data_IF_104002835722
#
_entry.id   IF_104002835722
#
_cell.length_a   1.000
_cell.length_b   1.000
_cell.length_c   1.000
_cell.angle_alpha   90.00
_cell.angle_beta   90.00
_cell.angle_gamma   90.00
#
_symmetry.space_group_name_H-M   'P 1'
#
loop_
_entity.id
_entity.type
_entity.pdbx_description
1 polymer ?
#
# COMPACT_ATOMS: atom_id res chain seq x y z
N UNK A 1 -8.88 18.70 -16.11
CA UNK A 1 -8.50 19.92 -16.08
C UNK A 1 -9.00 21.20 -17.50
N UNK A 2 -8.76 21.04 -18.36
CA UNK A 2 -9.39 21.84 -19.29
C UNK A 2 -10.87 22.05 -19.49
N UNK A 3 -11.62 20.90 -18.92
CA UNK A 3 -13.18 20.61 -18.83
C UNK A 3 -13.71 21.32 -17.83
N UNK A 4 -12.92 21.37 -16.53
CA UNK A 4 -13.10 21.90 -15.43
C UNK A 4 -13.16 23.63 -15.79
N UNK A 5 -12.62 24.10 -15.79
CA UNK A 5 -11.46 25.51 -16.65
C UNK A 5 -13.00 25.85 -17.41
N UNK A 6 -12.94 25.60 -18.47
CA UNK A 6 -13.96 26.16 -19.32
C UNK A 6 -15.81 25.85 -18.98
N UNK A 7 -15.54 25.42 -17.68
CA UNK A 7 -17.07 25.18 -17.02
C UNK A 7 -17.32 26.17 -15.89
N UNK A 8 -16.04 26.47 -15.13
CA UNK A 8 -16.31 27.29 -14.27
C UNK A 8 -15.78 26.70 -13.20
N UNK A 9 -15.66 25.35 -12.71
CA UNK A 9 -15.69 24.59 -11.85
C UNK A 9 -14.07 24.57 -11.16
N UNK A 10 -13.98 23.93 -10.16
CA UNK A 10 -12.79 23.61 -9.26
C UNK A 10 -12.20 22.48 -10.07
N UNK A 11 -11.12 22.72 -10.48
CA UNK A 11 -10.49 21.41 -10.74
C UNK A 11 -10.43 20.19 -9.59
N UNK A 12 -10.05 18.86 -9.81
CA UNK A 12 -9.79 17.95 -9.27
C UNK A 12 -8.70 17.76 -8.35
N UNK A 13 -9.07 17.59 -6.95
CA UNK A 13 -8.24 18.25 -5.64
C UNK A 13 -7.40 16.98 -5.76
N UNK A 14 -8.13 15.61 -5.54
CA UNK A 14 -7.29 14.40 -5.50
C UNK A 14 -7.83 13.23 -6.74
N UNK A 15 -7.00 12.09 -6.60
CA UNK A 15 -7.17 10.91 -7.45
C UNK A 15 -6.80 9.65 -6.46
N UNK A 16 -8.10 8.95 -6.35
CA UNK A 16 -7.87 7.99 -5.81
C UNK A 16 -7.28 6.41 -6.36
N UNK A 17 -6.34 6.16 -6.64
CA UNK A 17 -5.48 4.60 -6.76
C UNK A 17 -4.95 4.16 -6.10
N UNK A 18 -5.00 2.36 -6.55
CA UNK A 18 -4.39 1.31 -5.82
C UNK A 18 -2.78 2.01 -5.58
N UNK A 19 -2.47 1.69 -4.11
CA UNK A 19 -1.31 1.72 -4.12
C UNK A 19 -0.51 1.60 -2.87
N UNK A 20 0.91 0.31 -3.20
CA UNK A 20 1.26 -0.07 -2.00
C UNK A 20 2.29 -0.78 -2.45
N UNK A 21 3.14 -0.79 -1.56
CA UNK A 21 4.67 -1.83 -1.29
C UNK A 21 4.41 -2.70 -2.30
N UNK A 22 3.69 -3.68 -3.05
CA UNK A 22 3.16 -4.75 -3.93
C UNK A 22 2.99 -3.83 -5.30
N UNK A 23 1.95 -2.70 -5.20
CA UNK A 23 1.48 -1.91 -6.44
C UNK A 23 1.81 -0.61 -6.69
N UNK A 24 2.87 -0.15 -7.19
CA UNK A 24 3.37 0.83 -7.62
C UNK A 24 3.22 1.85 -8.94
N UNK A 25 2.62 1.01 -9.86
CA UNK A 25 2.12 1.42 -11.18
C UNK A 25 1.79 2.91 -11.27
N UNK A 26 1.02 3.62 -10.04
CA UNK A 26 0.67 4.81 -9.97
C UNK A 26 2.13 6.03 -10.25
N UNK A 27 3.26 5.63 -9.75
CA UNK A 27 4.73 6.62 -9.84
C UNK A 27 5.21 6.19 -11.57
N UNK A 28 4.93 5.50 -12.11
CA UNK A 28 4.89 5.58 -13.55
C UNK A 28 4.22 5.98 -14.20
N UNK A 29 2.82 6.00 -14.14
CA UNK A 29 1.67 6.09 -15.09
C UNK A 29 0.96 7.81 -14.53
N UNK A 30 0.96 8.20 -13.78
CA UNK A 30 -0.15 9.01 -13.18
C UNK A 30 0.64 10.27 -12.09
N UNK A 31 1.58 10.22 -11.46
CA UNK A 31 2.61 10.64 -10.36
C UNK A 31 3.51 11.88 -11.14
N UNK A 32 3.84 11.81 -12.49
CA UNK A 32 3.98 13.15 -13.39
C UNK A 32 3.33 14.20 -13.22
N UNK A 33 1.88 13.27 -14.20
CA UNK A 33 0.45 14.21 -14.33
C UNK A 33 0.06 15.35 -12.76
N UNK A 34 -0.10 13.95 -11.87
CA UNK A 34 -0.62 14.72 -10.65
C UNK A 34 0.32 15.69 -9.40
N UNK A 35 2.14 15.67 -10.13
CA UNK A 35 2.49 16.53 -9.54
C UNK A 35 2.21 18.01 -8.88
N UNK A 36 2.75 18.30 -8.49
CA UNK A 36 3.18 20.13 -7.63
C UNK A 36 3.58 20.48 -8.92
N UNK A 37 4.46 20.28 -10.17
CA UNK A 37 4.76 20.89 -11.00
C UNK A 37 3.68 20.89 -12.27
N UNK A 38 2.64 20.08 -12.13
CA UNK A 38 1.91 20.12 -13.11
C UNK A 38 0.53 20.21 -12.81
N UNK A 39 -0.51 19.48 -12.47
CA UNK A 39 -1.93 19.90 -11.82
C UNK A 39 -1.87 19.18 -10.13
N UNK A 40 -0.91 19.34 -9.26
CA UNK A 40 -1.16 19.50 -8.31
C UNK A 40 -1.98 18.61 -7.41
N UNK A 41 -2.71 17.64 -7.83
CA UNK A 41 -3.50 15.91 -7.60
C UNK A 41 -2.89 15.58 -6.45
N UNK A 42 -3.57 15.52 -5.24
CA UNK A 42 -3.20 14.57 -3.88
C UNK A 42 -3.45 13.18 -4.65
N UNK A 43 -3.00 12.28 -4.29
CA UNK A 43 -2.98 10.92 -4.22
C UNK A 43 -3.60 10.06 -2.83
N UNK A 44 -4.77 9.63 -2.95
CA UNK A 44 -5.12 8.72 -1.99
C UNK A 44 -5.30 7.26 -2.28
N UNK A 45 -4.43 6.76 -1.34
CA UNK A 45 -4.42 4.91 -2.20
C UNK A 45 -4.97 4.49 -1.24
N UNK A 46 -5.71 3.17 -2.09
CA UNK A 46 -6.69 2.51 -1.56
C UNK A 46 -5.64 1.12 -1.61
N UNK A 47 -5.86 0.11 -0.81
CA UNK A 47 -5.63 -0.94 -1.03
C UNK A 47 -4.21 -1.56 -0.34
N UNK A 48 -3.57 -0.55 0.69
CA UNK A 48 -2.48 -0.70 0.65
C UNK A 48 -1.88 -1.44 1.57
N UNK A 49 -2.56 -2.33 2.20
CA UNK A 49 -2.23 -3.70 3.00
C UNK A 49 -3.01 -4.64 2.01
N UNK A 50 -3.03 -4.68 0.73
CA UNK A 50 -3.43 -5.54 -0.06
C UNK A 50 -4.58 -6.70 0.32
N UNK A 51 -5.92 -6.08 0.82
CA UNK A 51 -6.68 -7.01 1.37
C UNK A 51 -6.09 -7.97 2.58
N UNK A 52 -4.91 -7.25 3.63
CA UNK A 52 -4.27 -7.79 4.49
C UNK A 52 -3.05 -8.62 4.35
N UNK A 53 -2.78 -9.03 3.11
CA UNK A 53 -1.41 -9.74 2.67
C UNK A 53 -0.64 -8.90 3.46
N UNK A 54 0.06 -7.65 3.16
CA UNK A 54 0.89 -6.95 3.64
C UNK A 54 0.66 -6.48 5.15
N UNK A 55 -0.09 -7.17 6.09
CA UNK A 55 -0.47 -7.24 7.48
C UNK A 55 0.65 -8.17 8.20
N UNK A 56 1.05 -9.52 7.24
CA UNK A 56 1.85 -10.84 7.73
C UNK A 56 0.63 -11.87 8.18
N UNK A 57 -0.36 -11.77 8.18
CA UNK A 57 -0.84 -12.67 9.09
C UNK A 57 -1.52 -13.69 8.26
N UNK A 58 -1.20 -13.48 6.94
CA UNK A 58 -1.36 -14.94 5.68
C UNK A 58 0.20 -15.94 5.88
N UNK A 59 1.18 -15.30 6.31
CA UNK A 59 2.44 -15.76 6.68
C UNK A 59 2.46 -17.66 7.12
N UNK A 60 3.47 -18.54 6.30
CA UNK A 60 3.11 -19.94 7.03
C UNK A 60 3.19 -19.86 8.50
N UNK A 61 3.99 -18.88 9.12
CA UNK A 61 4.31 -18.65 10.48
C UNK A 61 3.49 -18.24 11.23
N UNK A 62 2.38 -17.80 10.78
CA UNK A 62 0.69 -17.01 11.63
C UNK A 62 -0.33 -17.63 11.02
N UNK A 63 -1.13 -18.23 11.87
CA UNK A 63 -2.85 -18.52 12.13
C UNK A 63 -3.34 -17.74 12.15
N UNK A 64 -3.89 -17.36 10.42
CA UNK A 64 -5.02 -16.94 9.71
C UNK A 64 -6.17 -16.80 10.80
N UNK A 65 -7.32 -16.12 11.14
CA UNK A 65 -8.35 -16.38 11.80
C UNK A 65 -10.10 -16.59 10.73
N UNK A 66 -10.10 -17.62 11.21
CA UNK A 66 -11.95 -17.74 10.15
C UNK A 66 -12.54 -16.75 9.44
N UNK A 67 -12.53 -15.62 10.11
CA UNK A 67 -12.37 -13.96 9.82
C UNK A 67 -11.95 -13.34 8.93
N UNK A 68 -10.48 -13.99 9.14
CA UNK A 68 -9.58 -12.79 8.48
C UNK A 68 -10.37 -13.10 6.45
N UNK A 69 -9.97 -11.99 6.07
CA UNK A 69 -10.84 -11.79 4.64
C UNK A 69 -10.76 -12.90 3.78
N UNK A 70 -9.18 -13.40 3.24
CA UNK A 70 -8.88 -14.18 2.19
C UNK A 70 -9.40 -15.39 2.85
N UNK A 71 -9.18 -15.97 4.08
CA UNK A 71 -10.17 -17.46 4.85
C UNK A 71 -11.62 -17.42 4.25
N UNK A 72 -12.60 -16.34 4.70
CA UNK A 72 -14.06 -16.19 4.77
C UNK A 72 -14.09 -15.82 3.17
N UNK A 73 -13.67 -15.40 2.12
CA UNK A 73 -13.72 -15.02 0.94
C UNK A 73 -12.76 -15.66 -0.02
N UNK A 74 -13.55 -16.52 -0.70
CA UNK A 74 -11.92 -17.48 -1.25
C UNK A 74 -11.82 -16.96 -2.46
N UNK A 75 -13.25 -16.04 -3.23
CA UNK A 75 -12.72 -15.62 -4.71
C UNK A 75 -12.37 -13.59 -4.43
N UNK A 76 -11.99 -13.59 -3.27
CA UNK A 76 -12.08 -11.88 -2.80
C UNK A 76 -10.50 -11.34 -3.41
N UNK A 77 -10.38 -10.64 -3.88
CA UNK A 77 -9.09 -10.12 -4.94
C UNK A 77 -7.83 -11.30 -5.33
N UNK A 78 -8.41 -12.39 -5.88
CA UNK A 78 -7.47 -12.89 -6.01
C UNK A 78 -5.93 -13.01 -6.40
N UNK A 79 -5.70 -11.56 -7.44
CA UNK A 79 -4.30 -10.92 -7.07
C UNK A 79 -3.43 -11.30 -5.89
N UNK A 80 -4.18 -10.89 -4.79
CA UNK A 80 -3.42 -10.68 -3.11
C UNK A 80 -4.03 -12.18 -2.78
N UNK A 81 -4.84 -13.08 -3.04
CA UNK A 81 -4.83 -14.22 -2.26
C UNK A 81 -4.10 -15.25 -2.04
N UNK A 82 -3.41 -15.49 -0.73
CA UNK A 82 -2.81 -16.38 -0.41
C UNK A 82 -2.76 -17.83 -1.12
N UNK A 83 -3.45 -18.31 -1.30
CA UNK A 83 -3.72 -19.37 -2.49
C UNK A 83 -3.79 -19.26 -3.84
N UNK A 84 -3.78 -17.94 -4.78
CA UNK A 84 -3.78 -17.37 -6.10
C UNK A 84 -3.08 -16.56 -6.63
N UNK A 85 -1.91 -15.97 -5.08
CA UNK A 85 -1.34 -15.15 -5.58
C UNK A 85 0.43 -15.46 -6.15
N UNK A 86 0.61 -15.22 -7.31
CA UNK A 86 2.28 -15.81 -7.44
C UNK A 86 3.39 -15.85 -6.50
N UNK A 87 4.06 -16.94 -6.31
CA UNK A 87 5.13 -17.36 -5.21
C UNK A 87 6.04 -15.84 -5.09
N UNK A 88 6.28 -14.89 -6.39
CA UNK A 88 6.81 -13.59 -6.37
C UNK A 88 6.17 -13.04 -4.96
N UNK A 89 4.87 -12.79 -5.28
CA UNK A 89 4.11 -11.77 -4.89
C UNK A 89 4.42 -12.44 -2.97
N UNK A 90 4.17 -13.48 -3.12
CA UNK A 90 4.19 -14.04 -1.43
C UNK A 90 5.48 -13.85 -1.10
N UNK A 91 6.48 -14.26 -1.65
CA UNK A 91 7.83 -13.95 -1.53
C UNK A 91 8.48 -12.69 -0.81
N UNK A 92 8.11 -11.42 -2.13
CA UNK A 92 8.11 -9.87 -1.83
C UNK A 92 7.10 -9.81 -0.34
N UNK A 93 5.85 -10.16 -0.29
CA UNK A 93 5.16 -9.87 1.12
C UNK A 93 5.94 -10.11 2.32
N UNK A 94 6.54 -11.44 2.14
CA UNK A 94 7.55 -12.16 3.12
C UNK A 94 8.52 -11.27 3.62
N UNK A 95 9.60 -11.35 2.21
CA UNK A 95 10.63 -10.13 2.45
C UNK A 95 10.48 -8.85 3.19
N UNK A 96 9.28 -7.93 2.74
CA UNK A 96 8.95 -6.64 3.43
C UNK A 96 8.55 -7.19 4.95
N UNK A 97 7.60 -8.39 5.56
CA UNK A 97 7.86 -8.02 6.62
C UNK A 97 9.00 -8.67 7.61
N UNK A 98 10.07 -9.41 6.42
CA UNK A 98 10.83 -9.55 7.53
C UNK A 98 12.13 -7.64 7.95
N UNK A 99 12.21 -6.73 6.63
CA UNK A 99 12.30 -5.34 6.83
C UNK A 99 11.60 -4.82 7.88
N UNK A 100 10.49 -5.01 8.50
CA UNK A 100 9.42 -4.67 9.63
C UNK A 100 9.70 -4.96 10.65
N UNK A 101 10.11 -6.47 10.87
CA UNK A 101 10.69 -6.93 12.50
C UNK A 101 11.77 -6.42 12.62
N UNK A 102 12.59 -6.40 11.41
CA UNK A 102 14.14 -6.35 11.71
C UNK A 102 14.00 -4.67 12.47
N UNK A 103 13.14 -4.53 11.97
CA UNK A 103 13.02 -2.82 12.38
C UNK A 103 12.00 -2.03 13.77
N UNK A 104 11.53 -3.64 14.35
CA UNK A 104 10.55 -3.17 15.29
C UNK A 104 8.91 -2.83 15.00
N UNK A 105 8.92 -2.87 13.83
CA UNK A 105 7.73 -2.83 13.06
C UNK A 105 7.18 -3.92 13.00
N UNK A 106 5.75 -4.07 12.89
CA UNK A 106 4.55 -4.75 12.03
C UNK A 106 4.80 -4.64 10.74
N UNK A 107 4.29 -5.81 9.83
CA UNK A 107 4.27 -5.40 8.44
C UNK A 107 3.31 -4.51 8.08
N UNK A 108 1.88 -4.43 8.90
CA UNK A 108 1.40 -3.44 8.57
C UNK A 108 1.51 -1.70 9.05
N UNK A 109 2.35 -1.73 9.56
CA UNK A 109 2.84 -0.17 10.00
C UNK A 109 4.22 0.10 8.95
N UNK A 110 4.95 -1.05 8.41
CA UNK A 110 5.57 -0.92 7.50
C UNK A 110 4.80 -0.52 6.22
N UNK A 111 4.14 -1.03 5.89
CA UNK A 111 2.97 -0.84 4.89
C UNK A 111 2.52 0.19 4.99
N UNK A 112 1.94 1.43 5.89
CA UNK A 112 1.38 2.11 6.07
C UNK A 112 2.42 3.66 6.11
N UNK A 113 3.42 3.36 6.75
CA UNK A 113 4.57 4.14 6.86
C UNK A 113 5.09 4.71 5.40
N UNK A 114 5.30 3.47 4.81
CA UNK A 114 6.27 3.75 3.49
C UNK A 114 4.99 4.46 2.60
N UNK A 115 3.80 4.15 2.83
CA UNK A 115 2.78 4.88 1.48
C UNK A 115 2.70 6.34 2.17
N UNK A 116 3.21 6.87 3.50
CA UNK A 116 2.69 8.07 4.35
C UNK A 116 3.72 8.50 3.53
N UNK A 117 5.46 8.26 3.29
CA UNK A 117 6.35 9.02 3.10
C UNK A 117 6.50 9.38 1.53
N UNK A 118 5.23 8.94 0.82
CA UNK A 118 5.61 9.00 -0.64
C UNK A 118 5.06 10.55 -1.17
N UNK A 119 5.94 10.94 -1.84
CA UNK A 119 5.75 12.67 -2.28
C UNK A 119 4.28 13.02 -2.83
N UNK A 120 3.55 11.72 -3.72
CA UNK A 120 2.51 11.89 -3.99
C UNK A 120 1.10 12.24 -3.20
N UNK A 121 1.21 11.80 -1.89
CA UNK A 121 0.56 11.87 -0.71
C UNK A 121 0.50 13.37 0.09
N UNK A 122 1.64 13.94 -0.59
CA UNK A 122 1.63 15.02 0.14
C UNK A 122 0.13 15.96 0.26
N UNK A 123 -0.38 16.28 -0.48
CA UNK A 123 -1.81 16.24 -0.24
C UNK A 123 -3.19 15.55 -0.09
N UNK A 124 -3.02 14.36 -0.27
CA UNK A 124 -3.95 13.08 -0.22
C UNK A 124 -3.61 13.13 1.21
N UNK A 125 -4.48 11.33 1.51
CA UNK A 125 -3.89 11.10 2.91
C UNK A 125 -4.56 9.24 2.32
N UNK A 126 -3.52 8.78 3.30
CA UNK A 126 -3.62 7.01 3.14
C UNK A 126 -5.07 6.57 3.63
N UNK A 127 -5.86 5.77 2.37
CA UNK A 127 -6.70 4.81 2.78
C UNK A 127 -6.78 3.53 3.51
N UNK A 128 -7.55 3.86 4.83
CA UNK A 128 -7.39 2.08 5.33
C UNK A 128 -8.72 1.63 5.55
N UNK A 129 -8.34 0.39 6.04
CA UNK A 129 -9.73 0.08 6.42
C UNK A 129 -9.93 -0.94 7.59
N UNK A 130 -10.98 -1.71 8.67
CA UNK A 130 -10.59 -2.27 9.13
C UNK A 130 -12.28 -3.55 9.28
N UNK A 131 -11.67 -4.60 9.69
CA UNK A 131 -13.09 -5.51 10.11
C UNK A 131 -13.04 -6.29 11.91
N UNK A 132 -11.80 -5.43 12.49
CA UNK A 132 -12.23 -5.42 14.28
C UNK A 132 -11.59 -3.97 14.41
N UNK A 133 -11.90 -3.75 16.09
CA UNK A 133 -11.48 -2.77 16.37
C UNK A 133 -9.93 -2.57 16.74
N UNK A 134 -9.40 -3.72 16.92
CA UNK A 134 -7.86 -4.19 17.18
C UNK A 134 -7.17 -4.10 15.51
N UNK A 135 -7.70 -4.18 14.50
CA UNK A 135 -7.27 -3.58 13.49
C UNK A 135 -7.03 -2.07 13.21
N UNK A 136 -8.06 -1.89 13.32
CA UNK A 136 -8.88 -0.24 13.48
C UNK A 136 -7.41 0.71 14.36
N UNK A 137 -6.85 0.22 15.66
CA UNK A 137 -6.07 0.64 16.42
C UNK A 137 -4.65 0.56 15.82
N UNK A 138 -4.49 -0.68 15.36
CA UNK A 138 -3.34 -0.71 14.89
C UNK A 138 -2.82 0.10 13.92
N UNK A 139 -4.23 0.25 12.73
CA UNK A 139 -3.62 1.36 11.71
C UNK A 139 -3.64 2.79 11.95
N UNK A 140 -4.32 3.16 12.95
CA UNK A 140 -4.24 4.30 13.68
C UNK A 140 -3.00 4.31 14.57
N UNK A 141 -1.71 3.59 14.77
CA UNK A 141 -0.71 3.38 15.69
C UNK A 141 -0.04 3.89 14.66
N UNK A 142 0.09 3.46 13.24
CA UNK A 142 0.85 3.18 12.37
C UNK A 142 0.77 4.80 11.83
N UNK A 143 -0.42 5.90 11.92
CA UNK A 143 -0.72 6.85 11.65
C UNK A 143 0.39 8.04 12.63
N UNK A 144 0.80 7.83 13.84
CA UNK A 144 0.78 8.05 14.85
C UNK A 144 3.00 7.85 14.87
N UNK A 145 3.52 7.07 13.64
CA UNK A 145 4.90 6.69 13.61
C UNK A 145 5.50 8.11 13.04
N UNK A 146 6.85 8.59 13.77
CA UNK A 146 7.54 9.30 13.00
C UNK A 146 7.71 9.08 11.76
N UNK A 147 7.73 10.02 10.54
CA UNK A 147 8.40 9.51 8.54
C UNK A 147 9.86 8.68 8.83
N UNK A 148 10.74 9.57 9.92
CA UNK A 148 11.72 9.03 9.98
C UNK A 148 11.84 7.44 10.89
N UNK A 149 11.12 6.61 10.82
CA UNK A 149 11.29 6.11 11.71
C UNK A 149 11.56 4.30 10.03
N UNK A 150 11.26 5.05 8.96
CA UNK A 150 11.54 4.74 8.13
C UNK A 150 13.13 5.21 7.68
N UNK A 151 14.07 4.22 7.47
CA UNK A 151 15.17 4.96 7.29
C UNK A 151 15.54 4.43 5.99
N UNK A 152 16.19 5.51 5.20
CA UNK A 152 16.84 5.42 3.73
C UNK A 152 17.41 4.15 3.83
N UNK A 153 18.39 3.50 4.21
CA UNK A 153 18.58 2.00 3.99
C UNK A 153 17.18 0.93 4.35
N UNK A 154 15.95 1.12 4.78
CA UNK A 154 14.77 0.32 4.61
C UNK A 154 14.24 1.01 3.21
N UNK A 155 14.30 2.05 3.16
CA UNK A 155 13.95 2.28 1.74
C UNK A 155 14.46 1.51 0.54
N UNK A 156 15.88 1.38 0.85
CA UNK A 156 16.77 0.93 -0.52
C UNK A 156 16.43 -0.69 -0.66
N UNK A 157 15.95 -1.49 0.50
CA UNK A 157 15.98 -2.76 0.80
C UNK A 157 14.39 -2.91 0.23
N UNK A 158 13.64 -2.11 0.97
CA UNK A 158 12.10 -2.39 0.50
C UNK A 158 12.20 -1.86 -1.58
N UNK A 159 13.01 -1.29 -2.35
CA UNK A 159 13.05 -1.13 -3.61
C UNK A 159 13.52 -1.84 -4.05
N UNK A 160 14.54 -2.48 -3.56
CA UNK A 160 15.69 -4.26 -3.74
C UNK A 160 14.24 -4.62 -3.59
N UNK A 161 13.42 -5.20 -3.33
CA UNK A 161 12.22 -6.09 -3.36
C UNK A 161 11.50 -5.71 -4.22
N UNK A 162 10.79 -4.78 -4.50
CA UNK A 162 9.96 -4.01 -5.56
C UNK A 162 10.73 -4.14 -6.81
N UNK A 163 12.00 -3.97 -7.10
CA UNK A 163 12.91 -4.44 -8.15
C UNK A 163 12.55 -5.74 -8.76
N UNK A 164 12.31 -6.75 -8.11
CA UNK A 164 12.26 -8.04 -8.24
C UNK A 164 10.46 -8.91 -8.62
N UNK A 165 9.69 -7.85 -7.63
CA UNK A 165 8.21 -8.09 -7.99
C UNK A 165 7.54 -6.65 -8.08
N UNK A 166 7.68 -6.53 -9.40
CA UNK A 166 6.96 -5.16 -9.83
C UNK A 166 5.78 -5.34 -10.31
N UNK A 167 4.84 -4.72 -9.52
CA UNK A 167 3.25 -4.77 -10.14
C UNK A 167 2.51 -5.86 -10.28
N UNK A 168 2.56 -7.05 -9.55
CA UNK A 168 2.45 -8.72 -9.80
C UNK A 168 0.79 -8.59 -10.04
N UNK A 169 0.38 -7.31 -9.46
CA UNK A 169 -1.23 -7.36 -10.15
C UNK A 169 -1.70 -7.30 -11.38
N UNK A 170 -1.00 -6.67 -12.54
CA UNK A 170 -0.89 -6.35 -13.48
C UNK A 170 -0.22 -7.71 -14.74
N UNK A 171 0.07 -8.74 -14.20
CA UNK A 171 0.27 -10.12 -14.98
C UNK A 171 -0.81 -11.15 -14.60
N UNK A 172 -1.59 -10.55 -15.59
CA UNK A 172 -2.80 -12.02 -16.45
C UNK A 172 -1.82 -12.93 -16.58
#
# INVERSE_FOLDING_TARGET
MRVAEQLGMPPPATIQNAYSLLCRSFDSDLAEVCSPRNHNVGLLPWSVLCGGLLSGKYRPSARAEASARFVAFEDYMRRWHPAHARDVTLTAADEYAAIAERAGLSPAELAILWCRTRRSIAHGSVIVGATTLAQLQQNLDAFTLPLESLTDEMIEEIDAVHMRCRDPSNSL
#
